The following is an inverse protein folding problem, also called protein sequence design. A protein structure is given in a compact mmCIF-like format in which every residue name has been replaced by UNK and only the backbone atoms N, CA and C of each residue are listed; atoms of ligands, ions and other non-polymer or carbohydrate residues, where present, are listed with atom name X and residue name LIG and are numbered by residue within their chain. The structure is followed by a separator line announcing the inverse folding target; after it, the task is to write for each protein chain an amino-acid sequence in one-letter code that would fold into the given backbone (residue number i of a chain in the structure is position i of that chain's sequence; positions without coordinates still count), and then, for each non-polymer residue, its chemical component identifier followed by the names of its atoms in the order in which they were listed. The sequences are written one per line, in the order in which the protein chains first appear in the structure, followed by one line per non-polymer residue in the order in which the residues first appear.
data_IF_662392584675
#
_entry.id   IF_662392584675
#
_cell.length_a   1.000
_cell.length_b   1.000
_cell.length_c   1.000
_cell.angle_alpha   90.00
_cell.angle_beta   90.00
_cell.angle_gamma   90.00
#
_symmetry.space_group_name_H-M   'P 1'
#
loop_
_entity.id
_entity.type
_entity.pdbx_description
1 polymer ?
#
# COMPACT_ATOMS: atom_id res chain seq x y z
N UNK A 1 -19.87 -2.18 12.74
CA UNK A 1 -18.52 -2.68 13.34
C UNK A 1 -17.89 -2.22 14.70
N UNK A 2 -17.65 -2.92 15.20
CA UNK A 2 -16.92 -2.21 16.57
C UNK A 2 -15.29 -1.57 15.98
N UNK A 3 -15.09 -0.24 16.54
CA UNK A 3 -14.36 0.15 16.83
C UNK A 3 -13.54 0.18 17.85
N UNK A 4 -11.83 0.32 17.36
CA UNK A 4 -11.03 0.53 18.85
C UNK A 4 -10.30 1.76 18.83
N UNK A 5 -10.08 2.50 19.76
CA UNK A 5 -9.40 3.82 19.60
C UNK A 5 -7.96 3.83 19.94
N UNK A 6 -7.40 4.38 19.09
CA UNK A 6 -5.78 4.23 19.76
C UNK A 6 -5.09 5.81 19.53
N UNK A 7 -4.25 6.10 20.41
CA UNK A 7 -3.70 7.80 20.39
C UNK A 7 -2.13 7.38 20.20
N UNK A 8 -1.74 7.96 18.85
CA UNK A 8 -0.45 7.92 18.83
C UNK A 8 0.00 9.19 18.69
N UNK A 9 1.18 9.56 18.43
CA UNK A 9 2.00 11.01 18.11
C UNK A 9 2.37 10.77 16.52
N UNK A 10 2.23 11.77 16.00
CA UNK A 10 3.08 11.76 14.33
C UNK A 10 3.58 12.94 14.27
N UNK A 11 4.29 12.83 13.08
CA UNK A 11 4.84 14.11 12.93
C UNK A 11 3.96 15.64 12.92
N UNK A 12 4.35 16.68 13.10
CA UNK A 12 3.68 17.44 12.78
C UNK A 12 3.36 18.55 11.06
N UNK A 13 4.33 18.36 10.21
CA UNK A 13 4.45 18.22 8.92
C UNK A 13 3.56 17.37 8.21
N UNK A 14 3.62 16.37 9.10
CA UNK A 14 2.60 14.93 8.24
C UNK A 14 1.66 15.18 8.75
N UNK A 15 0.78 15.45 9.64
CA UNK A 15 -0.43 15.82 10.47
C UNK A 15 -0.76 16.98 9.71
N UNK A 16 -0.80 18.05 9.68
CA UNK A 16 -0.70 19.59 8.68
C UNK A 16 -1.35 18.69 6.95
N UNK A 17 -0.17 18.05 6.54
CA UNK A 17 -0.44 17.55 5.01
C UNK A 17 -1.51 16.43 4.85
N UNK A 18 -1.67 15.66 5.80
CA UNK A 18 -3.02 14.56 6.06
C UNK A 18 -4.30 15.63 6.75
N UNK A 19 -4.11 16.41 7.19
CA UNK A 19 -5.08 17.27 7.40
C UNK A 19 -5.72 18.40 6.07
N UNK A 20 -4.85 18.71 5.64
CA UNK A 20 -4.97 19.70 4.79
C UNK A 20 -5.74 18.49 3.32
N UNK A 21 -5.34 17.21 3.05
CA UNK A 21 -5.75 16.14 2.35
C UNK A 21 -7.25 15.27 2.43
N UNK A 22 -7.61 15.17 3.83
CA UNK A 22 -8.67 14.94 4.40
C UNK A 22 -9.45 15.39 5.01
N UNK A 23 -9.12 16.89 5.12
CA UNK A 23 -10.47 18.21 5.66
C UNK A 23 -10.69 17.63 6.98
N UNK A 24 -11.13 18.56 8.34
CA UNK A 24 -11.62 18.18 9.29
C UNK A 24 -12.20 16.93 10.39
N UNK A 25 -13.00 16.27 8.69
CA UNK A 25 -13.94 15.32 9.53
C UNK A 25 -13.47 14.12 8.92
N UNK A 26 -12.31 14.40 8.05
CA UNK A 26 -11.80 13.04 7.47
C UNK A 26 -10.53 12.42 8.05
N UNK A 27 -9.96 13.35 8.97
CA UNK A 27 -8.40 12.32 9.24
C UNK A 27 -9.25 11.44 9.41
N UNK A 28 -9.70 10.36 10.47
CA UNK A 28 -9.83 8.96 10.98
C UNK A 28 -10.07 8.31 9.86
N UNK A 29 -10.88 8.45 9.20
CA UNK A 29 -11.40 7.91 8.08
C UNK A 29 -10.32 7.80 6.67
N UNK A 30 -9.07 8.82 6.74
CA UNK A 30 -8.44 8.65 5.95
C UNK A 30 -7.37 7.76 6.49
N UNK A 31 -6.85 8.13 7.89
CA UNK A 31 -6.08 7.13 8.48
C UNK A 31 -6.35 5.83 8.54
N UNK A 32 -7.12 5.38 8.95
CA UNK A 32 -7.65 4.12 8.71
C UNK A 32 -7.64 3.26 7.53
N UNK A 33 -7.88 3.97 6.06
CA UNK A 33 -7.74 3.55 5.33
C UNK A 33 -6.29 3.95 4.49
N UNK A 34 -5.40 4.27 4.95
CA UNK A 34 -4.27 4.27 4.90
C UNK A 34 -3.49 2.91 5.23
N UNK A 35 -3.28 3.02 6.71
CA UNK A 35 -3.03 1.75 7.32
C UNK A 35 -3.76 0.38 6.65
N UNK A 36 -4.63 0.27 6.11
CA UNK A 36 -5.49 -0.83 5.92
C UNK A 36 -4.76 -1.32 4.18
N UNK A 37 -4.29 -0.01 3.56
CA UNK A 37 -3.43 -0.34 2.39
C UNK A 37 -2.28 -0.33 2.46
N UNK A 38 -1.66 0.05 3.39
CA UNK A 38 -0.30 -0.28 4.09
C UNK A 38 -0.10 -1.73 4.45
N UNK A 39 -1.12 -1.95 5.04
CA UNK A 39 -1.36 -3.52 6.03
C UNK A 39 -1.73 -4.73 4.24
N UNK A 40 -2.02 -4.32 3.23
CA UNK A 40 -2.57 -4.91 2.17
C UNK A 40 -0.93 -4.91 1.12
N UNK A 41 0.05 -3.90 1.28
CA UNK A 41 1.01 -3.88 0.36
C UNK A 41 1.92 -4.89 1.29
N UNK A 42 1.80 -4.77 2.36
CA UNK A 42 3.31 -5.53 3.42
C UNK A 42 2.49 -7.23 2.87
N UNK A 43 1.48 -7.37 2.64
CA UNK A 43 0.94 -9.13 2.25
C UNK A 43 1.11 -9.13 0.82
N UNK A 44 1.14 -8.12 -0.21
CA UNK A 44 1.64 -8.52 -1.39
C UNK A 44 2.68 -8.72 -1.25
N UNK A 45 4.15 -7.84 -0.90
CA UNK A 45 5.34 -7.86 -0.43
C UNK A 45 5.76 -9.41 -0.08
N UNK A 46 5.40 -9.68 1.10
CA UNK A 46 5.71 -11.10 1.90
C UNK A 46 4.91 -11.94 0.61
N UNK A 47 4.09 -11.75 -0.07
CA UNK A 47 3.77 -12.98 -1.12
C UNK A 47 4.23 -13.29 -1.96
N UNK A 48 5.30 -11.26 -2.90
CA UNK A 48 5.82 -12.14 -3.55
C UNK A 48 7.34 -12.71 -3.44
N UNK A 49 7.83 -12.15 -2.19
CA UNK A 49 8.75 -13.20 -1.60
C UNK A 49 8.45 -14.30 -1.76
N UNK A 50 7.62 -14.78 -1.28
CA UNK A 50 7.43 -15.95 -1.07
C UNK A 50 7.24 -16.92 -2.80
N UNK A 51 6.79 -16.37 -3.60
CA UNK A 51 6.78 -16.57 -5.29
C UNK A 51 8.37 -16.94 -5.58
N UNK A 52 8.90 -15.24 -5.21
CA UNK A 52 10.80 -15.61 -5.65
C UNK A 52 11.43 -16.73 -5.14
N UNK A 53 11.28 -17.04 -3.98
CA UNK A 53 11.52 -18.20 -3.00
C UNK A 53 11.14 -19.18 -3.43
N UNK A 54 9.94 -19.94 -4.46
CA UNK A 54 9.54 -20.76 -4.80
C UNK A 54 9.82 -21.10 -6.66
N UNK A 55 9.97 -19.77 -6.97
CA UNK A 55 10.48 -20.29 -8.53
C UNK A 55 11.21 -19.26 -9.23
N UNK A 56 11.69 -18.79 -8.51
CA UNK A 56 12.84 -17.81 -8.71
C UNK A 56 12.59 -16.36 -9.34
N UNK A 57 13.64 -15.51 -9.92
CA UNK A 57 12.80 -13.74 -10.12
C UNK A 57 12.43 -14.58 -11.65
N UNK A 58 11.04 -13.41 -12.11
CA UNK A 58 10.68 -13.86 -13.73
C UNK A 58 11.93 -13.10 -14.57
N UNK A 59 12.26 -14.22 -15.62
CA UNK A 59 12.92 -13.68 -16.71
C UNK A 59 12.46 -12.23 -17.63
N UNK A 60 13.77 -10.93 -17.48
CA UNK A 60 13.24 -9.89 -18.05
C UNK A 60 12.80 -10.24 -19.35
N UNK A 61 13.83 -10.57 -20.24
CA UNK A 61 13.22 -11.62 -22.17
C UNK A 61 12.06 -11.63 -21.90
N UNK A 62 11.35 -12.20 -21.10
CA UNK A 62 9.70 -12.95 -20.46
C UNK A 62 9.14 -11.86 -20.98
N UNK A 63 9.09 -11.02 -19.98
CA UNK A 63 8.69 -9.67 -19.55
C UNK A 63 8.17 -8.59 -20.57
N UNK A 64 9.90 -8.53 -21.81
CA UNK A 64 9.73 -7.59 -22.71
C UNK A 64 8.71 -8.17 -23.85
N UNK A 65 9.03 -10.08 -23.87
CA UNK A 65 8.21 -10.36 -24.85
C UNK A 65 6.55 -10.33 -25.04
N UNK A 66 6.11 -10.32 -23.24
CA UNK A 66 4.90 -10.52 -23.64
C UNK A 66 4.44 -8.58 -23.16
N UNK A 67 5.18 -7.78 -23.15
CA UNK A 67 5.11 -6.62 -23.28
C UNK A 67 4.50 -6.16 -24.83
N UNK A 68 5.46 -6.51 -25.77
CA UNK A 68 5.74 -6.66 -27.32
C UNK A 68 4.19 -7.06 -28.15
N UNK A 69 3.64 -8.24 -27.14
CA UNK A 69 2.39 -8.78 -27.67
C UNK A 69 0.98 -7.93 -26.18
N UNK A 70 1.04 -7.23 -25.83
CA UNK A 70 0.20 -6.27 -24.84
C UNK A 70 -0.68 -5.44 -26.21
N UNK A 71 -1.69 -5.41 -26.61
CA UNK A 71 -2.78 -4.56 -27.31
C UNK A 71 -2.71 -3.31 -26.29
N UNK A 72 -2.51 -2.32 -27.39
CA UNK A 72 -2.41 -1.06 -26.52
C UNK A 72 -3.49 0.01 -27.02
#
# INVERSE_FOLDING_TARGET
MPVRKWSISVDEKLAEQVELRAGRRGLSGFVARAVANELERDRLDDYLETLDQEFGPVPADLVEHYNDLWPS
#
